data_IF_500868266745
#
_entry.id   IF_500868266745
#
_cell.length_a   1.000
_cell.length_b   1.000
_cell.length_c   1.000
_cell.angle_alpha   90.00
_cell.angle_beta   90.00
_cell.angle_gamma   90.00
#
_symmetry.space_group_name_H-M   'P 1'
#
loop_
_entity.id
_entity.type
_entity.pdbx_description
1 polymer ?
#
# COMPACT_ATOMS: atom_id res chain seq x y z
N UNK A 1 3.93 -23.72 13.74
CA UNK A 1 2.36 -23.72 13.32
C UNK A 1 1.89 -22.75 11.96
N UNK A 2 2.07 -23.18 11.12
CA UNK A 2 2.09 -21.94 10.20
C UNK A 2 1.36 -22.45 8.48
N UNK A 3 0.12 -22.78 8.39
CA UNK A 3 -0.29 -23.74 7.24
C UNK A 3 -1.27 -22.92 6.91
N UNK A 4 -2.01 -21.80 7.66
CA UNK A 4 -3.27 -21.24 7.01
C UNK A 4 -3.14 -19.62 6.09
N UNK A 5 -1.96 -19.39 5.84
CA UNK A 5 -1.50 -18.24 5.05
C UNK A 5 -1.48 -18.89 3.80
N UNK A 6 -1.09 -19.75 3.26
CA UNK A 6 -1.10 -20.38 2.16
C UNK A 6 -2.52 -20.83 1.61
N UNK A 7 -3.36 -21.29 2.09
CA UNK A 7 -4.66 -21.67 1.72
C UNK A 7 -4.92 -20.55 1.55
N UNK A 8 -5.33 -19.35 2.06
CA UNK A 8 -6.09 -18.15 1.93
C UNK A 8 -4.99 -16.92 0.48
N UNK A 9 -3.99 -17.16 0.45
CA UNK A 9 -3.44 -16.74 -0.53
C UNK A 9 -3.45 -17.75 -2.05
N UNK A 10 -3.33 -19.14 -1.97
CA UNK A 10 -3.71 -19.83 -2.52
C UNK A 10 -5.41 -19.48 -3.59
N UNK A 11 -6.21 -19.66 -2.50
CA UNK A 11 -7.50 -18.61 -2.74
C UNK A 11 -7.94 -18.10 -3.51
N UNK A 12 -7.05 -16.96 -3.15
CA UNK A 12 -6.82 -15.69 -3.35
C UNK A 12 -6.36 -15.54 -5.35
N UNK A 13 -5.09 -16.65 -5.45
CA UNK A 13 -4.68 -16.72 -6.83
C UNK A 13 -5.76 -17.63 -7.80
N UNK A 14 -6.67 -18.21 -7.70
CA UNK A 14 -7.67 -19.12 -8.16
C UNK A 14 -8.59 -18.05 -9.22
N UNK A 15 -8.24 -18.27 -10.90
CA UNK A 15 -8.91 -17.39 -11.30
C UNK A 15 -10.71 -17.25 -11.18
N UNK A 16 -10.99 -15.70 -11.18
CA UNK A 16 -12.61 -15.93 -11.11
C UNK A 16 -13.28 -17.31 -11.87
N UNK A 17 -12.61 -17.41 -12.81
CA UNK A 17 -13.45 -18.10 -13.96
C UNK A 17 -13.52 -19.96 -13.40
N UNK A 18 -12.88 -20.04 -13.02
CA UNK A 18 -12.72 -21.56 -11.96
C UNK A 18 -13.53 -21.71 -11.15
N UNK A 19 -13.87 -20.65 -10.31
CA UNK A 19 -15.29 -20.68 -9.40
C UNK A 19 -16.72 -20.92 -10.29
N UNK A 20 -16.84 -19.96 -11.06
CA UNK A 20 -17.79 -19.95 -12.23
C UNK A 20 -18.30 -21.54 -12.66
N UNK A 21 -17.06 -22.03 -13.71
CA UNK A 21 -17.05 -23.20 -14.27
C UNK A 21 -17.41 -23.97 -12.99
N UNK A 22 -17.09 -24.16 -11.94
CA UNK A 22 -17.19 -25.32 -11.09
C UNK A 22 -18.87 -25.21 -10.46
N UNK A 23 -19.22 -23.88 -10.30
CA UNK A 23 -20.49 -23.63 -9.92
C UNK A 23 -21.73 -23.69 -10.87
N UNK A 24 -21.10 -23.60 -12.34
CA UNK A 24 -22.14 -24.00 -13.34
C UNK A 24 -21.88 -25.32 -13.78
N UNK A 25 -20.97 -26.21 -13.48
CA UNK A 25 -20.45 -27.31 -13.94
C UNK A 25 -21.49 -28.27 -12.65
N UNK A 26 -21.28 -27.74 -11.38
CA UNK A 26 -21.90 -28.46 -9.98
C UNK A 26 -23.79 -28.28 -10.80
N UNK A 27 -24.08 -27.04 -10.83
CA UNK A 27 -25.49 -26.97 -11.04
C UNK A 27 -25.80 -27.86 -12.81
N UNK A 28 -25.03 -28.09 -14.03
CA UNK A 28 -25.33 -28.93 -14.64
C UNK A 28 -25.58 -30.48 -14.29
N UNK A 29 -24.77 -30.80 -13.31
CA UNK A 29 -24.55 -31.87 -12.73
C UNK A 29 -25.84 -32.64 -11.90
N UNK A 30 -26.39 -31.75 -10.65
CA UNK A 30 -27.24 -31.57 -9.69
C UNK A 30 -28.45 -31.72 -11.43
N UNK A 31 -28.80 -30.41 -12.23
CA UNK A 31 -30.07 -30.71 -13.18
C UNK A 31 -30.28 -31.92 -14.33
N UNK A 32 -28.99 -32.55 -14.68
CA UNK A 32 -29.02 -33.57 -15.96
C UNK A 32 -29.06 -34.97 -14.80
N UNK A 33 -28.43 -35.02 -13.43
CA UNK A 33 -27.94 -36.46 -12.74
C UNK A 33 -29.80 -36.30 -11.66
N UNK A 34 -30.00 -35.49 -11.25
CA UNK A 34 -31.48 -35.17 -10.48
C UNK A 34 -32.77 -36.18 -11.46
N UNK A 35 -32.64 -35.75 -12.99
CA UNK A 35 -34.21 -35.73 -13.25
C UNK A 35 -33.62 -37.16 -14.26
N UNK A 36 -32.14 -38.14 -14.24
CA UNK A 36 -32.20 -39.17 -14.49
C UNK A 36 -32.56 -40.31 -13.42
N UNK A 37 -32.17 -39.74 -11.84
CA UNK A 37 -32.90 -40.42 -10.98
C UNK A 37 -34.19 -40.38 -10.77
N UNK A 38 -34.99 -39.45 -10.98
CA UNK A 38 -36.05 -39.77 -11.47
C UNK A 38 -37.81 -40.30 -11.79
N UNK A 39 -36.30 -40.68 -13.07
CA UNK A 39 -37.60 -41.69 -14.19
C UNK A 39 -38.02 -42.84 -13.71
N UNK A 40 -37.53 -43.38 -12.44
CA UNK A 40 -37.97 -44.70 -12.00
C UNK A 40 -38.94 -44.46 -10.59
N UNK A 41 -39.49 -43.46 -10.23
CA UNK A 41 -40.79 -43.59 -9.14
C UNK A 41 -41.66 -42.42 -9.10
N UNK A 42 -42.49 -42.58 -9.38
CA UNK A 42 -44.08 -42.33 -9.33
C UNK A 42 -44.04 -41.25 -8.25
N UNK A 43 -43.32 -41.23 -7.13
CA UNK A 43 -43.61 -40.52 -6.17
C UNK A 43 -43.58 -38.93 -6.24
N UNK A 44 -42.69 -38.37 -7.54
CA UNK A 44 -41.98 -36.95 -7.58
C UNK A 44 -43.17 -35.97 -8.49
N UNK A 45 -43.99 -36.71 -8.82
CA UNK A 45 -44.66 -35.88 -9.69
C UNK A 45 -45.60 -34.39 -8.83
N UNK A 46 -46.18 -34.70 -7.79
CA UNK A 46 -46.82 -33.66 -7.03
C UNK A 46 -46.11 -32.76 -6.32
N UNK A 47 -44.70 -32.96 -6.12
CA UNK A 47 -43.61 -31.78 -5.58
C UNK A 47 -43.07 -30.76 -6.46
N UNK A 48 -43.38 -30.80 -8.20
CA UNK A 48 -43.22 -29.97 -8.77
C UNK A 48 -44.18 -28.66 -9.24
N UNK A 49 -45.36 -28.88 -8.34
CA UNK A 49 -46.10 -27.71 -8.09
C UNK A 49 -46.26 -26.57 -7.50
N UNK A 50 -45.51 -26.94 -6.73
CA UNK A 50 -46.22 -25.94 -5.33
C UNK A 50 -44.43 -25.01 -4.92
N UNK A 51 -43.18 -25.43 -5.20
CA UNK A 51 -41.63 -24.95 -4.05
C UNK A 51 -40.60 -24.67 -5.41
N UNK A 52 -41.13 -25.08 -6.84
CA UNK A 52 -39.92 -24.40 -7.70
C UNK A 52 -40.37 -23.48 -8.28
N UNK A 53 -41.07 -22.69 -8.35
CA UNK A 53 -41.34 -20.88 -9.11
C UNK A 53 -40.83 -19.78 -7.47
N UNK A 54 -40.79 -20.34 -6.31
CA UNK A 54 -40.16 -19.91 -5.61
C UNK A 54 -38.92 -19.59 -4.81
N UNK A 55 -38.32 -20.69 -5.19
CA UNK A 55 -36.86 -20.98 -4.77
C UNK A 55 -35.85 -20.21 -5.96
N UNK A 56 -36.56 -20.93 -7.24
CA UNK A 56 -35.38 -20.03 -7.79
C UNK A 56 -34.98 -18.47 -8.16
N UNK A 57 -35.90 -17.41 -7.61
CA UNK A 57 -35.76 -16.52 -7.73
C UNK A 57 -34.49 -16.27 -6.77
N UNK A 58 -35.20 -16.39 -5.34
CA UNK A 58 -33.81 -16.93 -4.13
C UNK A 58 -32.90 -17.03 -4.59
N UNK A 59 -32.32 -17.76 -4.76
CA UNK A 59 -31.18 -18.91 -5.39
C UNK A 59 -30.21 -17.76 -6.37
N UNK A 60 -30.93 -17.30 -7.29
CA UNK A 60 -30.69 -16.69 -8.20
C UNK A 60 -30.14 -14.97 -7.81
N UNK A 61 -30.72 -14.34 -6.91
CA UNK A 61 -30.37 -13.35 -6.10
C UNK A 61 -29.02 -13.39 -4.95
N UNK A 62 -28.89 -15.20 -4.60
CA UNK A 62 -27.78 -15.18 -3.35
C UNK A 62 -26.46 -15.13 -4.62
N UNK A 63 -26.82 -15.34 -5.87
CA UNK A 63 -25.70 -15.35 -6.67
C UNK A 63 -24.80 -14.21 -6.94
N UNK A 64 -25.29 -13.21 -7.02
CA UNK A 64 -24.80 -12.25 -7.18
C UNK A 64 -24.26 -10.99 -6.08
N UNK A 65 -23.82 -11.57 -5.27
CA UNK A 65 -23.31 -10.59 -4.02
C UNK A 65 -21.95 -11.13 -3.92
N UNK A 66 -21.08 -11.62 -4.65
CA UNK A 66 -19.39 -11.17 -4.44
C UNK A 66 -18.91 -10.74 -5.50
N UNK A 67 -19.87 -9.35 -5.54
CA UNK A 67 -19.00 -8.36 -6.93
C UNK A 67 -18.08 -7.06 -6.19
N UNK A 68 -18.03 -7.13 -5.26
CA UNK A 68 -18.21 -5.72 -4.32
C UNK A 68 -16.70 -5.67 -3.72
N UNK A 69 -15.52 -6.55 -3.61
CA UNK A 69 -14.29 -6.73 -3.11
C UNK A 69 -13.06 -6.57 -3.73
N UNK A 70 -13.34 -6.91 -5.10
CA UNK A 70 -12.09 -6.84 -5.99
C UNK A 70 -11.22 -5.45 -6.84
N UNK A 71 -12.24 -4.49 -6.81
CA UNK A 71 -11.57 -3.66 -7.46
C UNK A 71 -11.09 -2.50 -6.22
N UNK A 72 -11.27 -2.82 -4.65
CA UNK A 72 -10.33 -2.20 -4.02
C UNK A 72 -8.96 -2.89 -3.77
N UNK A 73 -8.82 -3.84 -4.85
CA UNK A 73 -7.18 -4.38 -4.38
C UNK A 73 -6.39 -4.14 -5.89
N UNK A 74 -6.89 -3.49 -6.76
CA UNK A 74 -6.14 -3.40 -7.56
C UNK A 74 -4.80 -1.60 -7.49
N UNK A 75 -5.83 -0.75 -6.94
CA UNK A 75 -5.69 0.27 -6.83
C UNK A 75 -4.25 0.71 -5.97
N UNK A 76 -3.91 -0.45 -4.41
CA UNK A 76 -2.88 -0.55 -3.73
C UNK A 76 -1.51 -0.72 -4.98
N UNK A 77 -1.62 -1.81 -5.70
CA UNK A 77 -0.83 -2.02 -6.73
C UNK A 77 -0.39 -1.26 -7.68
N UNK A 78 -1.05 0.01 -8.12
CA UNK A 78 -0.53 0.72 -8.93
C UNK A 78 0.19 1.86 -8.26
N UNK A 79 -0.23 2.75 -7.19
CA UNK A 79 0.28 3.58 -6.01
C UNK A 79 1.90 3.01 -5.80
N UNK A 80 2.11 1.79 -5.88
CA UNK A 80 3.19 1.14 -5.01
C UNK A 80 4.25 1.10 -6.39
N UNK A 81 3.75 1.24 -7.50
CA UNK A 81 4.78 1.22 -8.90
C UNK A 81 5.12 2.39 -9.46
N UNK A 82 3.94 3.57 -9.15
CA UNK A 82 4.12 4.77 -9.50
C UNK A 82 5.42 5.21 -8.33
N UNK A 83 5.13 4.91 -6.92
CA UNK A 83 5.48 5.68 -6.15
C UNK A 83 7.31 5.55 -6.45
N UNK A 84 6.85 3.60 -6.60
CA UNK A 84 8.60 3.51 -6.75
C UNK A 84 9.31 4.53 -7.67
N UNK A 85 8.83 4.40 -8.88
CA UNK A 85 9.47 4.77 -10.33
C UNK A 85 9.83 6.65 -9.87
N UNK A 86 8.84 7.37 -8.88
CA UNK A 86 8.76 8.53 -8.37
C UNK A 86 10.61 8.80 -7.69
N UNK A 87 9.99 8.27 -6.85
CA UNK A 87 11.95 7.54 -6.27
C UNK A 87 12.83 7.53 -6.91
N UNK A 88 12.87 6.21 -7.68
CA UNK A 88 14.04 6.11 -8.99
C UNK A 88 14.48 7.67 -9.61
N UNK A 89 13.37 8.41 -9.93
CA UNK A 89 13.50 9.51 -10.57
C UNK A 89 14.54 10.43 -9.91
N UNK A 90 13.95 10.56 -8.33
CA UNK A 90 14.53 11.54 -7.63
C UNK A 90 16.10 10.67 -7.34
N UNK A 91 16.32 9.49 -7.43
CA UNK A 91 17.95 9.06 -7.21
C UNK A 91 18.85 9.22 -8.09
N UNK A 92 18.11 9.81 -9.71
CA UNK A 92 19.05 10.05 -10.59
C UNK A 92 19.23 11.34 -10.65
N UNK A 93 18.65 12.45 -9.83
CA UNK A 93 18.80 13.81 -10.06
C UNK A 93 20.39 14.06 -9.48
N UNK A 94 20.79 14.97 -9.83
CA UNK A 94 22.43 15.51 -9.29
C UNK A 94 21.91 15.87 -7.69
N UNK A 95 22.84 16.04 -7.09
CA UNK A 95 23.48 16.40 -5.93
C UNK A 95 22.18 17.38 -5.45
N UNK A 96 22.94 18.82 -6.46
CA UNK A 96 22.63 20.26 -7.03
C UNK A 96 20.83 20.44 -6.77
N UNK A 97 20.69 19.28 -7.63
CA UNK A 97 19.64 19.26 -8.27
C UNK A 97 18.81 18.81 -6.86
N UNK A 98 18.78 17.45 -6.48
CA UNK A 98 18.44 17.30 -5.13
C UNK A 98 17.73 18.45 -4.11
N UNK A 99 19.06 18.59 -3.86
CA UNK A 99 18.70 19.55 -2.94
C UNK A 99 17.58 20.68 -3.49
N UNK A 100 17.93 21.58 -4.32
CA UNK A 100 16.38 22.36 -5.05
C UNK A 100 15.26 21.96 -4.71
N UNK A 101 15.76 20.54 -5.20
CA UNK A 101 14.11 19.80 -4.87
C UNK A 101 13.37 20.05 -3.84
N UNK A 102 14.18 19.32 -2.56
CA UNK A 102 13.94 19.49 -1.45
C UNK A 102 13.68 21.04 -0.76
N UNK A 103 14.43 21.84 -1.60
CA UNK A 103 13.96 22.84 -0.87
C UNK A 103 13.30 23.68 -1.34
N UNK A 104 12.45 23.48 -2.77
CA UNK A 104 11.39 23.51 -3.19
C UNK A 104 10.20 23.04 -2.35
N UNK A 105 10.19 21.61 -2.23
CA UNK A 105 9.27 21.08 -1.74
C UNK A 105 8.79 21.49 0.12
N UNK A 106 10.06 22.24 0.53
CA UNK A 106 9.57 23.22 2.17
C UNK A 106 9.44 24.67 1.56
N UNK A 107 9.87 24.87 0.50
CA UNK A 107 8.97 26.74 0.12
C UNK A 107 7.56 26.29 0.27
N UNK A 108 6.97 24.97 -0.47
CA UNK A 108 5.72 25.06 -0.78
C UNK A 108 4.98 24.72 0.45
N UNK A 109 5.57 24.46 1.45
CA UNK A 109 4.96 23.84 2.84
C UNK A 109 4.97 24.91 3.80
N UNK A 110 5.33 26.80 3.61
CA UNK A 110 5.37 27.48 4.62
C UNK A 110 6.85 27.82 5.08
N UNK A 111 8.32 27.08 4.52
CA UNK A 111 9.31 27.06 5.35
C UNK A 111 9.87 28.07 4.08
N UNK A 112 10.55 28.98 4.74
CA UNK A 112 11.93 30.09 4.20
C UNK A 112 12.84 29.30 4.52
N UNK A 113 13.72 28.93 3.16
CA UNK A 113 15.09 28.57 2.80
C UNK A 113 16.26 30.06 3.58
N UNK A 114 16.78 29.15 4.14
CA UNK A 114 17.85 30.51 4.13
C UNK A 114 19.39 30.21 3.61
N UNK A 115 19.19 30.99 2.49
CA UNK A 115 20.81 30.48 1.47
C UNK A 115 21.75 30.92 2.56
N UNK A 116 21.80 32.12 3.27
CA UNK A 116 23.20 32.91 4.07
C UNK A 116 22.59 32.35 5.65
N UNK A 117 23.20 31.80 6.63
CA UNK A 117 23.01 31.34 7.73
C UNK A 117 24.44 31.09 8.37
N UNK A 118 24.85 31.22 9.69
CA UNK A 118 26.10 30.58 10.17
C UNK A 118 26.17 29.11 10.15
N UNK A 119 24.76 28.71 10.08
CA UNK A 119 24.86 27.01 10.02
C UNK A 119 24.85 26.67 8.55
N UNK A 120 24.70 27.34 7.35
CA UNK A 120 25.05 26.94 6.26
C UNK A 120 26.37 26.59 5.74
N UNK A 121 27.59 26.77 6.75
CA UNK A 121 28.62 26.41 6.35
C UNK A 121 28.99 25.41 6.90
N UNK A 122 28.12 24.47 7.86
CA UNK A 122 28.43 23.42 9.04
C UNK A 122 28.42 22.14 7.24
N UNK A 123 29.36 21.44 7.86
CA UNK A 123 29.47 19.80 6.41
C UNK A 123 28.15 19.08 6.87
N UNK A 124 27.76 19.31 8.27
CA UNK A 124 26.60 18.26 8.72
C UNK A 124 24.92 18.81 8.20
N UNK A 125 25.24 20.10 7.63
CA UNK A 125 23.61 20.61 7.78
C UNK A 125 23.82 20.80 6.09
N UNK A 126 22.21 20.71 5.42
CA UNK A 126 22.51 21.01 4.27
C UNK A 126 21.65 21.96 3.33
N UNK A 127 20.82 21.88 4.76
CA UNK A 127 19.39 23.27 4.31
C UNK A 127 19.32 23.87 5.49
N UNK A 128 18.82 25.31 5.55
CA UNK A 128 18.61 25.66 6.79
C UNK A 128 17.22 26.32 6.96
N UNK A 129 16.33 26.08 7.35
CA UNK A 129 14.67 26.97 6.93
C UNK A 129 14.54 27.40 8.28
N UNK A 130 13.23 28.30 8.13
CA UNK A 130 12.38 29.13 9.14
C UNK A 130 11.33 28.93 8.59
N UNK A 131 10.20 28.63 9.93
CA UNK A 131 9.00 28.55 9.78
C UNK A 131 8.80 29.91 10.96
N UNK A 132 8.26 30.32 10.83
CA UNK A 132 8.26 31.57 11.94
C UNK A 132 8.94 32.09 12.30
N UNK A 133 8.96 32.03 13.69
CA UNK A 133 10.22 31.88 14.32
C UNK A 133 11.11 31.19 15.05
N UNK A 134 10.76 29.65 14.76
CA UNK A 134 11.42 28.58 14.71
C UNK A 134 12.06 28.49 13.92
N UNK A 135 13.16 27.78 13.96
CA UNK A 135 14.77 27.60 13.16
C UNK A 135 14.63 25.38 13.13
N UNK A 136 14.89 25.52 11.60
CA UNK A 136 14.60 23.91 11.46
C UNK A 136 16.02 23.91 10.58
N UNK A 137 16.80 22.26 11.01
CA UNK A 137 17.79 22.11 9.86
C UNK A 137 17.55 20.82 9.21
N UNK A 138 18.58 20.68 8.11
CA UNK A 138 17.64 19.50 7.23
C UNK A 138 19.06 19.03 6.85
N UNK A 139 18.99 17.62 6.91
CA UNK A 139 20.33 16.78 6.72
C UNK A 139 19.73 15.45 5.63
N UNK A 140 20.44 15.46 4.43
CA UNK A 140 19.89 14.63 3.44
C UNK A 140 21.17 13.45 3.13
N UNK A 141 20.16 12.63 3.50
CA UNK A 141 21.56 11.05 3.80
C UNK A 141 21.03 10.79 2.79
N UNK A 142 22.21 9.41 1.84
CA UNK A 142 22.25 8.22 1.61
C UNK A 142 20.68 8.12 0.73
N UNK A 143 21.02 9.21 -0.45
CA UNK A 143 19.34 9.68 -1.20
C UNK A 143 19.47 9.12 -2.57
N UNK A 144 20.45 8.11 -2.86
CA UNK A 144 20.75 6.77 -3.79
C UNK A 144 20.16 5.49 -3.51
N UNK A 145 20.66 4.93 -2.60
CA UNK A 145 20.59 4.00 -1.57
C UNK A 145 21.76 3.63 -0.28
N UNK A 146 20.65 3.27 0.75
CA UNK A 146 21.12 2.31 2.25
C UNK A 146 19.83 2.85 2.73
N UNK A 147 20.24 1.69 4.17
CA UNK A 147 19.17 1.60 5.40
C UNK A 147 20.33 2.46 6.47
N UNK A 148 19.31 3.48 7.02
CA UNK A 148 19.83 4.26 8.23
C UNK A 148 19.51 4.07 9.26
N UNK A 149 20.81 3.99 10.06
CA UNK A 149 20.38 3.28 11.09
C UNK A 149 20.26 4.46 12.08
N UNK A 150 20.31 3.93 13.40
CA UNK A 150 19.90 5.38 14.42
C UNK A 150 21.08 6.27 15.23
N UNK A 151 22.32 6.19 14.75
CA UNK A 151 23.43 7.19 15.04
C UNK A 151 22.96 8.25 13.97
N UNK A 152 22.83 7.88 12.96
CA UNK A 152 22.43 8.86 12.14
C UNK A 152 21.56 10.03 12.48
N UNK A 153 20.25 9.06 13.22
CA UNK A 153 19.50 10.30 13.97
C UNK A 153 19.63 10.75 15.43
N UNK A 154 20.52 10.35 16.38
CA UNK A 154 21.48 10.73 17.36
C UNK A 154 22.30 11.73 17.22
N UNK A 155 22.95 11.25 15.99
CA UNK A 155 24.05 12.32 15.59
C UNK A 155 23.33 14.00 14.97
N UNK A 156 22.00 13.76 14.44
CA UNK A 156 21.11 14.89 14.29
C UNK A 156 20.77 15.46 15.13
N UNK A 157 20.05 14.79 16.14
CA UNK A 157 19.41 15.23 17.40
C UNK A 157 19.98 16.08 18.40
N UNK A 158 21.13 15.34 18.58
CA UNK A 158 22.82 16.36 19.38
C UNK A 158 23.06 17.35 18.60
N UNK A 159 22.88 18.01 17.26
CA UNK A 159 23.28 18.60 16.46
C UNK A 159 22.33 20.22 16.65
N UNK A 160 20.92 19.47 16.67
CA UNK A 160 19.72 19.92 17.28
C UNK A 160 19.78 20.89 18.32
N UNK A 161 20.30 20.30 19.31
CA UNK A 161 20.48 21.30 20.68
C UNK A 161 22.13 21.80 20.53
N UNK A 162 22.47 21.21 19.91
CA UNK A 162 24.02 22.23 19.95
C UNK A 162 23.51 23.63 19.04
N UNK A 163 22.99 23.76 18.22
CA UNK A 163 22.46 24.87 17.41
C UNK A 163 21.51 25.64 18.23
N UNK A 164 20.75 25.14 18.92
CA UNK A 164 19.49 25.50 19.49
C UNK A 164 18.56 25.76 18.69
N UNK A 165 18.69 24.48 17.44
CA UNK A 165 17.44 24.62 16.56
C UNK A 165 15.80 23.89 17.14
N UNK A 166 14.99 24.50 16.61
CA UNK A 166 13.56 24.11 17.33
C UNK A 166 13.36 22.89 17.05
N UNK A 167 14.24 22.16 15.60
CA UNK A 167 13.98 20.80 14.98
C UNK A 167 14.61 20.58 14.07
N UNK A 168 14.96 19.32 13.73
CA UNK A 168 15.51 18.33 12.56
C UNK A 168 15.13 17.82 11.72
N UNK A 169 15.29 17.84 10.39
CA UNK A 169 14.50 16.58 9.57
C UNK A 169 15.53 15.77 8.32
N UNK A 170 15.95 14.81 8.73
CA UNK A 170 16.18 13.73 8.24
C UNK A 170 15.81 13.13 6.78
N UNK A 171 16.12 13.22 5.60
CA UNK A 171 15.69 12.97 4.56
C UNK A 171 16.88 11.88 3.94
N UNK A 172 16.21 10.59 3.34
CA UNK A 172 16.48 9.62 2.34
C UNK A 172 15.56 9.17 1.76
N UNK A 173 15.73 8.70 0.81
CA UNK A 173 15.06 7.58 -0.52
C UNK A 173 15.36 6.27 0.14
N UNK A 174 15.78 6.18 0.89
CA UNK A 174 16.20 4.52 1.26
C UNK A 174 14.53 4.28 2.63
N UNK A 175 15.65 3.48 3.62
CA UNK A 175 14.43 3.04 5.01
C UNK A 175 15.32 3.16 6.12
N UNK A 176 14.43 3.86 7.02
CA UNK A 176 15.13 3.55 8.17
C UNK A 176 15.15 2.49 8.69
N UNK A 177 15.77 2.20 10.17
CA UNK A 177 16.07 0.45 10.91
C UNK A 177 15.00 0.92 11.78
N UNK A 178 14.26 -0.09 11.70
CA UNK A 178 13.18 -0.23 13.00
C UNK A 178 13.94 1.00 14.55
N UNK A 179 14.75 0.05 14.64
CA UNK A 179 15.48 1.41 15.78
C UNK A 179 15.28 2.71 15.55
N UNK A 180 15.84 2.74 14.42
CA UNK A 180 15.47 4.26 14.11
C UNK A 180 14.35 4.71 13.86
N UNK A 181 13.46 4.27 13.78
CA UNK A 181 11.60 4.90 13.62
C UNK A 181 11.05 4.70 15.00
N UNK A 182 12.08 4.02 16.00
CA UNK A 182 11.21 3.88 17.23
C UNK A 182 12.09 4.78 18.42
N UNK A 183 13.30 5.70 17.92
CA UNK A 183 13.76 6.65 18.84
C UNK A 183 13.25 8.01 19.20
#
# INVERSE_FOLDING_TARGET
MRKDLNIIDFLAQVPWWVSVTLSASFYLLLKFVVPYFEAQSSLVNEVHVSLGPVFAPVVALALLTPFTFSLLKSNRKKKFHDLKEEIQAIQELSWPQFKELVAEAFRRTEYTIMESSTFTADPSVDLVMRKGANLYLVQCRYWQNRKLGIREVKNLFSLMHAKQASGVFLLTTGVFTNEAKHY
#
